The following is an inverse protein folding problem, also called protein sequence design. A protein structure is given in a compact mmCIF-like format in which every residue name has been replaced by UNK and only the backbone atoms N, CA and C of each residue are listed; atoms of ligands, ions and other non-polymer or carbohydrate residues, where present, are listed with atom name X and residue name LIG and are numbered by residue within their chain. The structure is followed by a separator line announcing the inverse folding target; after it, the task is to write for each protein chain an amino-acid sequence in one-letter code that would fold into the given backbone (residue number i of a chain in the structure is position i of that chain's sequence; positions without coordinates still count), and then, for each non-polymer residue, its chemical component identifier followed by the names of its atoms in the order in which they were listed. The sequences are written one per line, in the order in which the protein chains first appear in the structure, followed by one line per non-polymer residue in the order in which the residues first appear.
data_IF_389034196822
#
_entry.id   IF_389034196822
#
_cell.length_a   1.000
_cell.length_b   1.000
_cell.length_c   1.000
_cell.angle_alpha   90.00
_cell.angle_beta   90.00
_cell.angle_gamma   90.00
#
_symmetry.space_group_name_H-M   'P 1'
#
loop_
_entity.id
_entity.type
_entity.pdbx_description
1 polymer ?
#
# COMPACT_ATOMS: atom_id res chain seq x y z
N UNK A 1 12.36 12.95 -15.76
CA UNK A 1 12.51 14.51 -15.60
C UNK A 1 13.51 15.41 -16.52
N UNK A 2 14.98 14.95 -16.07
CA UNK A 2 16.20 15.32 -17.57
C UNK A 2 15.81 15.40 -18.29
N UNK A 3 15.57 14.47 -18.73
CA UNK A 3 14.71 13.96 -20.75
C UNK A 3 13.46 14.58 -20.99
N UNK A 4 12.67 14.50 -20.38
CA UNK A 4 11.34 16.11 -20.29
C UNK A 4 12.10 17.80 -20.29
N UNK A 5 12.73 17.91 -19.46
CA UNK A 5 13.59 19.32 -19.27
C UNK A 5 13.88 19.47 -20.91
N UNK A 6 14.84 18.50 -21.16
CA UNK A 6 15.75 18.97 -22.52
C UNK A 6 14.62 19.17 -23.42
N UNK A 7 13.54 18.09 -23.73
CA UNK A 7 12.56 18.19 -24.81
C UNK A 7 11.71 19.47 -24.80
N UNK A 8 11.68 20.57 -23.85
CA UNK A 8 11.41 21.34 -23.29
C UNK A 8 9.63 21.17 -22.98
N UNK A 9 9.31 19.70 -22.28
CA UNK A 9 8.04 19.67 -22.22
C UNK A 9 7.55 19.55 -20.11
N UNK A 10 8.95 20.15 -19.74
CA UNK A 10 8.94 20.60 -18.39
C UNK A 10 9.85 21.64 -18.00
N UNK A 11 9.28 22.60 -17.53
CA UNK A 11 9.74 23.46 -17.17
C UNK A 11 11.18 23.63 -16.43
N UNK A 12 11.58 24.71 -16.37
CA UNK A 12 12.80 24.52 -15.35
C UNK A 12 12.76 25.28 -13.94
N UNK A 13 11.30 25.36 -13.22
CA UNK A 13 10.84 25.77 -12.20
C UNK A 13 9.84 24.41 -12.31
N UNK A 14 9.35 23.86 -13.05
CA UNK A 14 8.62 22.77 -12.24
C UNK A 14 9.79 21.39 -12.16
N UNK A 15 10.83 21.38 -13.29
CA UNK A 15 11.75 20.21 -12.77
C UNK A 15 12.99 20.79 -11.19
N UNK A 16 13.01 22.16 -11.07
CA UNK A 16 13.58 22.37 -9.90
C UNK A 16 12.48 22.06 -8.58
N UNK A 17 11.14 22.22 -8.95
CA UNK A 17 10.44 21.77 -7.52
C UNK A 17 10.66 20.58 -7.67
N UNK A 18 10.47 19.39 -8.23
CA UNK A 18 10.25 18.89 -8.43
C UNK A 18 11.76 17.72 -7.97
N UNK A 19 13.04 18.59 -8.05
CA UNK A 19 14.04 17.82 -7.49
C UNK A 19 14.02 17.95 -6.29
N UNK A 20 13.80 19.05 -5.82
CA UNK A 20 12.94 19.30 -4.34
C UNK A 20 12.62 18.60 -3.42
N UNK A 21 11.72 17.99 -4.03
CA UNK A 21 10.32 16.93 -3.68
C UNK A 21 11.08 15.42 -3.60
N UNK A 22 11.99 15.08 -4.51
CA UNK A 22 12.45 14.17 -4.63
C UNK A 22 13.77 14.01 -3.41
N UNK A 23 14.03 15.14 -3.20
CA UNK A 23 15.58 15.19 -1.67
C UNK A 23 14.90 14.99 -0.80
N UNK A 24 13.49 15.69 -0.41
CA UNK A 24 12.38 15.25 0.86
C UNK A 24 12.33 13.63 1.03
N UNK A 25 12.34 12.68 -0.09
CA UNK A 25 11.78 11.76 0.23
C UNK A 25 12.69 11.05 1.14
N UNK A 26 13.98 10.80 1.41
CA UNK A 26 14.67 9.78 2.27
C UNK A 26 14.05 10.15 3.75
N UNK A 27 14.10 11.42 4.21
CA UNK A 27 13.48 12.22 5.52
C UNK A 27 12.10 11.35 5.54
N UNK A 28 11.50 11.68 4.69
CA UNK A 28 10.07 11.36 5.21
C UNK A 28 9.99 9.65 4.81
N UNK A 29 10.85 8.98 4.38
CA UNK A 29 11.06 7.58 4.89
C UNK A 29 11.41 7.26 6.36
N UNK A 30 12.51 7.54 6.73
CA UNK A 30 12.82 7.87 8.33
C UNK A 30 11.41 7.96 9.06
N UNK A 31 10.63 8.88 8.78
CA UNK A 31 9.53 9.36 9.62
C UNK A 31 8.64 8.22 9.82
N UNK A 32 8.49 7.53 8.46
CA UNK A 32 7.54 6.05 8.01
C UNK A 32 8.21 4.98 9.12
N UNK A 33 9.42 4.59 8.75
CA UNK A 33 10.30 3.83 9.49
C UNK A 33 10.07 3.96 10.82
N UNK A 34 9.76 5.33 11.48
CA UNK A 34 9.82 5.48 12.94
C UNK A 34 8.34 4.96 13.44
N UNK A 35 7.71 4.69 12.52
CA UNK A 35 6.11 4.07 12.55
C UNK A 35 5.84 2.19 12.65
N UNK A 36 7.47 1.80 12.54
CA UNK A 36 7.21 0.53 12.65
C UNK A 36 6.79 -0.13 13.80
N UNK A 37 7.13 0.06 14.74
CA UNK A 37 6.29 -0.76 15.94
C UNK A 37 5.13 -0.85 15.79
N UNK A 38 3.93 0.71 15.32
CA UNK A 38 2.72 0.64 15.57
C UNK A 38 2.26 -0.57 14.04
N UNK A 39 3.43 -0.43 13.01
CA UNK A 39 2.80 -1.38 12.03
C UNK A 39 2.49 -2.88 13.04
N UNK A 40 4.17 -3.34 13.45
CA UNK A 40 4.13 -4.64 13.84
C UNK A 40 3.59 -4.86 15.12
N UNK A 41 2.72 -4.07 15.57
CA UNK A 41 1.55 -4.82 16.43
C UNK A 41 0.82 -4.32 16.33
N UNK A 42 0.34 -3.84 14.48
CA UNK A 42 -0.89 -4.10 13.59
C UNK A 42 -0.88 -5.78 12.78
N UNK A 43 0.23 -6.33 12.45
CA UNK A 43 0.74 -7.40 11.53
C UNK A 43 0.38 -8.49 12.27
N UNK A 44 1.36 -8.32 13.78
CA UNK A 44 0.93 -9.65 14.51
C UNK A 44 -0.50 -10.16 14.40
N UNK A 45 -1.66 -9.51 14.52
CA UNK A 45 -2.68 -9.40 14.65
C UNK A 45 -3.11 -10.67 13.53
N UNK A 46 -2.64 -10.32 12.65
CA UNK A 46 -2.54 -11.14 10.79
C UNK A 46 -1.65 -12.33 10.35
N UNK A 47 -0.97 -12.61 11.60
CA UNK A 47 -0.10 -14.17 11.28
C UNK A 47 -0.76 -14.86 10.63
N UNK A 48 -1.62 -15.72 11.30
CA UNK A 48 -2.28 -16.29 11.12
C UNK A 48 -3.58 -16.48 10.40
N UNK A 49 -3.73 -15.01 8.62
CA UNK A 49 -4.47 -14.70 8.30
C UNK A 49 -4.37 -15.26 7.07
N UNK A 50 -5.43 -16.38 6.74
CA UNK A 50 -5.86 -17.11 5.12
C UNK A 50 -5.66 -16.24 3.84
N UNK A 51 -6.79 -15.00 4.04
CA UNK A 51 -6.40 -14.35 2.60
C UNK A 51 -6.54 -12.90 3.21
N UNK A 52 -5.94 -11.95 2.66
CA UNK A 52 -6.09 -10.43 2.85
C UNK A 52 -6.21 -10.00 1.26
N UNK A 53 -6.76 -9.31 1.26
CA UNK A 53 -7.12 -8.07 0.06
C UNK A 53 -6.64 -7.02 0.06
N UNK A 54 -6.29 -6.63 -1.41
CA UNK A 54 -5.59 -5.40 -1.12
C UNK A 54 -6.41 -4.31 -2.39
N UNK A 55 -6.44 -2.88 -1.83
CA UNK A 55 -7.82 -2.30 -3.13
C UNK A 55 -6.94 -0.62 -2.93
N UNK A 56 -7.09 -0.49 -4.28
CA UNK A 56 -6.97 0.90 -4.89
C UNK A 56 -7.10 1.50 -6.06
N UNK A 57 -7.49 2.38 -6.56
CA UNK A 57 -7.75 3.03 -7.26
C UNK A 57 -6.41 4.11 -8.53
N UNK A 58 -6.29 4.24 -9.39
CA UNK A 58 -5.47 4.39 -10.50
C UNK A 58 -3.67 4.14 -10.12
N UNK A 59 -3.28 5.20 -9.58
CA UNK A 59 -2.05 4.25 -9.68
C UNK A 59 -2.04 3.43 -8.26
N UNK A 60 -2.68 3.91 -7.00
CA UNK A 60 -2.81 3.17 -5.52
C UNK A 60 -3.15 1.63 -6.08
N UNK A 61 -3.88 1.55 -7.04
CA UNK A 61 -4.14 -0.18 -7.30
C UNK A 61 -2.68 -0.44 -7.53
N UNK A 62 -1.85 -0.72 -8.93
CA UNK A 62 -0.40 -0.66 -8.79
C UNK A 62 0.67 -0.69 -7.52
N UNK A 63 0.38 0.19 -6.68
CA UNK A 63 1.10 -0.41 -5.09
C UNK A 63 0.20 -1.40 -4.49
N UNK A 64 -1.38 -1.27 -4.15
CA UNK A 64 -1.90 -2.41 -3.78
C UNK A 64 -1.07 -4.11 -4.25
N UNK A 65 -1.04 -3.76 -5.88
CA UNK A 65 -0.25 -5.01 -6.35
C UNK A 65 1.00 -5.55 -5.56
N UNK A 66 1.61 -4.30 -5.88
CA UNK A 66 3.38 -4.41 -5.16
C UNK A 66 3.10 -5.26 -3.65
N UNK A 67 1.88 -4.57 -2.67
CA UNK A 67 1.81 -4.75 -1.51
C UNK A 67 1.38 -6.55 -1.27
N UNK A 68 0.85 -6.47 -2.47
CA UNK A 68 0.06 -8.06 -1.93
C UNK A 68 1.16 -9.18 -2.78
N UNK A 69 2.27 -8.44 -3.32
CA UNK A 69 3.16 -9.56 -3.95
C UNK A 69 4.01 -9.57 -3.09
N UNK A 70 4.65 -8.18 -2.38
CA UNK A 70 5.35 -8.67 -1.00
C UNK A 70 4.72 -9.32 0.03
N UNK A 71 4.23 -9.03 0.22
CA UNK A 71 3.24 -10.32 1.44
C UNK A 71 2.82 -11.74 1.05
N UNK A 72 2.90 -11.74 -0.18
CA UNK A 72 2.75 -13.55 -0.44
C UNK A 72 4.00 -14.05 -0.64
N UNK A 73 5.04 -13.43 -1.39
CA UNK A 73 6.52 -14.06 -1.38
C UNK A 73 7.32 -14.07 -0.51
N UNK A 74 7.17 -13.61 0.44
CA UNK A 74 8.26 -13.87 2.32
C UNK A 74 7.02 -14.58 3.17
N UNK A 75 5.69 -14.52 3.14
CA UNK A 75 4.89 -14.54 4.59
C UNK A 75 3.78 -16.02 4.14
N UNK A 76 3.74 -16.04 2.40
CA UNK A 76 3.54 -17.21 1.93
C UNK A 76 1.65 -17.06 2.50
N UNK A 77 0.82 -15.96 2.91
CA UNK A 77 -0.30 -15.27 3.36
C UNK A 77 -1.03 -15.67 1.66
N UNK A 78 -1.72 -16.83 1.44
CA UNK A 78 -3.07 -15.73 0.14
C UNK A 78 -3.54 -14.05 0.33
N UNK A 79 -2.96 -13.49 -0.79
CA UNK A 79 -3.23 -12.02 -0.97
C UNK A 79 -3.88 -12.13 -2.35
N UNK A 80 -4.40 -10.77 -2.75
CA UNK A 80 -4.84 -10.35 -4.03
C UNK A 80 -5.09 -8.67 -3.75
N UNK A 81 -5.08 -7.74 -4.89
CA UNK A 81 -5.24 -6.53 -5.52
C UNK A 81 -6.11 -6.77 -6.46
N UNK A 82 -6.99 -5.74 -6.60
CA UNK A 82 -8.18 -5.12 -7.30
C UNK A 82 -7.83 -3.65 -7.24
N UNK A 83 -8.71 -3.33 -8.55
CA UNK A 83 -9.20 -2.26 -8.50
C UNK A 83 -10.20 -1.77 -7.54
N UNK A 84 -10.40 -0.98 -6.77
CA UNK A 84 -11.10 -0.73 -5.73
C UNK A 84 -12.61 -0.94 -6.50
N UNK A 85 -12.82 -0.14 -7.66
CA UNK A 85 -14.20 -0.36 -8.01
C UNK A 85 -14.94 -1.47 -8.82
N UNK A 86 -13.90 -2.67 -9.31
CA UNK A 86 -14.20 -4.08 -9.67
C UNK A 86 -14.31 -5.06 -8.66
N UNK A 87 -13.98 -4.66 -7.21
CA UNK A 87 -13.90 -5.65 -6.08
C UNK A 87 -15.54 -6.02 -6.41
N UNK A 88 -16.51 -5.24 -6.10
CA UNK A 88 -17.89 -5.52 -6.43
C UNK A 88 -18.38 -6.61 -7.44
N UNK A 89 -17.51 -6.82 -8.12
CA UNK A 89 -18.12 -7.61 -9.58
C UNK A 89 -17.94 -8.80 -9.30
N UNK A 90 -17.11 -9.42 -8.01
CA UNK A 90 -17.20 -11.08 -7.93
C UNK A 90 -16.40 -10.85 -6.55
N UNK A 91 -15.30 -10.50 -6.59
CA UNK A 91 -14.39 -10.76 -5.48
C UNK A 91 -14.67 -10.47 -4.34
N UNK A 92 -15.38 -9.09 -4.00
CA UNK A 92 -16.44 -8.69 -2.92
C UNK A 92 -17.24 -10.09 -1.84
N UNK A 93 -17.79 -10.98 -2.69
CA UNK A 93 -18.56 -12.61 -2.00
C UNK A 93 -17.12 -13.33 -1.23
N UNK A 94 -15.78 -12.87 -1.42
CA UNK A 94 -14.91 -13.64 -0.60
C UNK A 94 -14.45 -12.93 0.63
N UNK A 95 -15.22 -11.61 0.86
CA UNK A 95 -15.09 -10.67 2.03
C UNK A 95 -15.97 -11.03 3.08
N UNK A 96 -15.54 -11.75 4.55
CA UNK A 96 -16.14 -12.38 5.52
C UNK A 96 -15.86 -11.16 6.48
N UNK A 97 -16.66 -11.80 8.04
CA UNK A 97 -16.47 -10.84 9.01
C UNK A 97 -15.11 -11.27 9.40
N UNK A 98 -14.22 -10.09 9.39
CA UNK A 98 -12.58 -9.89 10.16
C UNK A 98 -11.79 -10.07 9.02
N UNK A 99 -12.32 -10.48 7.88
CA UNK A 99 -11.20 -10.11 6.28
C UNK A 99 -10.84 -8.76 6.47
N UNK A 100 -9.70 -9.10 6.47
CA UNK A 100 -8.35 -7.77 6.15
C UNK A 100 -8.42 -7.47 5.27
N UNK A 101 -8.91 -6.34 4.89
CA UNK A 101 -8.59 -5.30 3.60
C UNK A 101 -7.88 -3.89 3.62
N UNK A 102 -6.91 -4.00 2.95
CA UNK A 102 -6.01 -2.80 2.83
C UNK A 102 -5.99 -1.93 1.98
N UNK A 103 -6.65 -0.92 1.75
CA UNK A 103 -6.60 0.35 1.39
C UNK A 103 -5.91 1.13 0.86
N UNK A 104 -5.23 1.68 -0.24
CA UNK A 104 -4.04 2.32 -0.35
C UNK A 104 -5.54 3.82 -1.09
N UNK A 105 -4.84 4.77 -0.68
CA UNK A 105 -5.78 6.25 -0.99
C UNK A 105 -4.66 7.28 -0.66
N UNK A 106 -3.90 7.57 -1.36
CA UNK A 106 -2.90 8.97 -1.72
C UNK A 106 -3.14 10.00 -2.40
N UNK A 107 -4.04 9.68 -3.18
CA UNK A 107 -4.86 10.43 -5.05
C UNK A 107 -6.06 11.30 -4.20
N UNK A 108 -5.66 12.69 -4.08
CA UNK A 108 -6.92 13.30 -3.66
C UNK A 108 -8.15 13.61 -4.37
N UNK A 109 -8.13 13.63 -5.88
CA UNK A 109 -9.42 13.22 -6.49
C UNK A 109 -9.53 11.76 -6.64
N UNK A 110 -9.36 10.83 -5.98
CA UNK A 110 -10.05 10.06 -5.90
C UNK A 110 -10.54 8.99 -4.27
N UNK A 111 -9.90 9.92 -3.45
CA UNK A 111 -10.75 9.87 -1.64
C UNK A 111 -11.55 9.51 -1.87
N UNK A 112 -12.58 10.08 -1.71
CA UNK A 112 -14.36 9.81 -1.98
C UNK A 112 -14.28 8.28 -3.36
N UNK A 113 -14.02 8.17 -4.01
CA UNK A 113 -14.05 6.93 -4.62
C UNK A 113 -13.60 5.80 -3.89
N UNK A 114 -12.81 6.07 -3.31
CA UNK A 114 -11.97 4.78 -2.44
C UNK A 114 -12.76 4.86 -1.21
N UNK A 115 -13.09 5.42 -0.54
CA UNK A 115 -13.85 6.08 0.74
C UNK A 115 -15.34 5.02 0.24
N UNK A 116 -16.20 5.31 -0.60
CA UNK A 116 -16.99 4.23 -1.10
C UNK A 116 -17.07 2.79 -1.03
N UNK A 117 -15.47 2.25 -1.83
CA UNK A 117 -15.81 1.08 -1.56
C UNK A 117 -15.13 0.50 -0.45
N UNK A 118 -14.53 1.03 0.51
CA UNK A 118 -14.36 0.55 1.84
C UNK A 118 -15.51 0.85 2.64
N UNK A 119 -16.28 1.50 2.35
CA UNK A 119 -17.81 1.38 2.83
C UNK A 119 -18.47 0.01 2.29
N UNK A 120 -18.25 -0.59 1.09
CA UNK A 120 -18.82 -1.44 0.56
C UNK A 120 -17.78 -3.03 1.28
N UNK A 121 -16.88 -2.64 1.32
CA UNK A 121 -16.71 -4.04 2.08
C UNK A 121 -16.69 -4.13 3.36
N UNK A 122 -16.67 -2.99 4.31
CA UNK A 122 -17.35 -2.69 5.88
C UNK A 122 -18.61 -3.42 5.53
N UNK A 123 -19.51 -3.02 5.13
CA UNK A 123 -20.79 -3.77 5.15
C UNK A 123 -20.61 -5.22 4.83
N UNK A 124 -19.97 -5.24 4.35
CA UNK A 124 -19.71 -7.22 4.66
C UNK A 124 -19.06 -7.92 5.96
N UNK A 125 -18.44 -7.13 6.61
CA UNK A 125 -17.70 -7.68 7.49
C UNK A 125 -16.18 -6.88 7.71
N UNK A 126 -15.60 -6.49 6.59
CA UNK A 126 -14.02 -6.42 6.29
C UNK A 126 -13.81 -5.49 7.75
N UNK A 127 -12.63 -5.71 7.98
CA UNK A 127 -11.55 -5.06 8.45
C UNK A 127 -10.98 -4.33 7.53
N UNK A 128 -10.72 -2.99 7.74
CA UNK A 128 -9.87 -1.81 7.13
C UNK A 128 -8.80 -1.51 7.51
N UNK A 129 -7.70 -1.60 7.01
CA UNK A 129 -6.24 -0.93 7.09
C UNK A 129 -5.75 -0.07 5.69
N UNK A 130 -6.19 1.22 6.38
CA UNK A 130 -5.58 2.52 5.14
C UNK A 130 -5.04 2.83 5.42
N UNK A 131 -4.29 3.26 3.94
CA UNK A 131 -3.02 4.18 4.04
C UNK A 131 -3.27 5.21 2.99
N UNK A 132 -3.14 6.47 3.40
CA UNK A 132 -3.32 7.88 2.92
C UNK A 132 -2.27 9.07 3.49
N UNK A 133 -2.67 9.90 2.98
CA UNK A 133 -1.88 11.34 3.25
C UNK A 133 -2.95 11.91 4.50
N UNK A 134 -2.01 12.63 5.29
CA UNK A 134 -2.79 13.10 6.59
C UNK A 134 -3.67 14.33 6.03
N UNK A 135 -3.93 15.08 5.22
CA UNK A 135 -4.88 15.70 4.75
C UNK A 135 -6.16 15.00 4.54
N UNK A 136 -5.99 13.48 4.38
CA UNK A 136 -7.68 12.92 4.12
C UNK A 136 -8.18 12.30 5.40
N UNK A 137 -8.77 13.64 6.33
CA UNK A 137 -8.97 13.05 7.55
C UNK A 137 -10.58 12.51 7.29
N UNK A 138 -11.65 12.66 6.03
CA UNK A 138 -12.27 11.87 5.88
C UNK A 138 -12.42 10.23 6.16
N UNK A 139 -11.04 9.31 5.55
CA UNK A 139 -10.65 8.32 6.35
C UNK A 139 -11.06 7.80 7.76
N UNK A 140 -10.90 8.74 8.15
CA UNK A 140 -10.96 8.45 10.13
C UNK A 140 -12.71 7.82 10.24
N UNK A 141 -13.38 7.97 9.87
CA UNK A 141 -14.79 7.46 9.85
C UNK A 141 -15.13 6.15 8.84
N UNK A 142 -13.76 6.30 7.92
CA UNK A 142 -13.96 5.29 7.11
C UNK A 142 -13.41 3.62 7.15
N UNK A 143 -12.11 4.04 7.64
CA UNK A 143 -11.04 2.98 8.25
C UNK A 143 -11.27 2.61 9.59
N UNK A 144 -11.02 1.15 9.55
CA UNK A 144 -10.76 0.72 11.19
C UNK A 144 -8.95 1.30 11.53
N UNK A 145 -8.20 1.16 10.96
CA UNK A 145 -6.98 1.30 10.56
C UNK A 145 -6.27 2.35 10.48
N UNK A 146 -5.11 3.52 10.70
CA UNK A 146 -5.08 4.36 9.54
C UNK A 146 -3.73 4.46 9.49
N UNK A 147 -2.83 4.21 8.46
CA UNK A 147 -1.12 5.05 8.64
C UNK A 147 -1.13 6.17 7.43
N UNK A 148 -0.76 7.11 8.28
CA UNK A 148 -0.71 8.32 7.11
C UNK A 148 0.55 8.25 6.76
N UNK A 149 1.05 8.58 5.67
CA UNK A 149 2.29 8.85 4.86
C UNK A 149 2.23 11.01 5.08
N UNK A 150 3.51 10.92 4.85
CA UNK A 150 3.94 12.08 5.12
C UNK A 150 3.04 13.34 3.81
N UNK A 151 2.58 13.98 3.70
CA UNK A 151 2.82 15.33 2.71
C UNK A 151 3.55 15.31 1.92
N UNK A 152 3.17 14.75 0.40
CA UNK A 152 4.21 14.63 -0.46
C UNK A 152 3.80 15.16 -2.39
N UNK A 153 4.80 15.49 -3.19
CA UNK A 153 4.37 15.58 -4.40
C UNK A 153 3.44 14.10 -4.72
N UNK A 154 2.27 14.15 -5.51
CA UNK A 154 1.82 12.93 -5.96
C UNK A 154 2.06 12.18 -6.52
N UNK A 155 2.66 12.77 -7.27
CA UNK A 155 4.29 11.47 -8.59
C UNK A 155 4.97 10.35 -7.32
N UNK A 156 5.66 11.25 -6.24
CA UNK A 156 6.26 10.92 -5.14
C UNK A 156 5.33 10.06 -4.33
N UNK A 157 4.35 10.05 -4.13
CA UNK A 157 3.38 9.77 -2.91
C UNK A 157 3.78 8.25 -2.95
N UNK A 158 3.17 7.71 -3.91
CA UNK A 158 3.58 5.95 -3.96
C UNK A 158 5.02 5.39 -3.41
N UNK A 159 6.07 5.80 -3.42
CA UNK A 159 7.38 5.85 -2.82
C UNK A 159 7.14 5.29 -1.52
N UNK A 160 6.26 6.42 -1.53
CA UNK A 160 6.23 6.60 0.20
C UNK A 160 4.87 5.39 0.76
N UNK A 161 4.09 5.27 -0.01
CA UNK A 161 2.80 4.20 0.12
C UNK A 161 3.50 2.40 0.35
N UNK A 162 4.52 2.22 -0.29
CA UNK A 162 5.04 1.19 -0.29
C UNK A 162 5.85 0.78 0.89
N UNK A 163 6.08 1.92 1.28
CA UNK A 163 7.08 1.41 3.20
C UNK A 163 5.97 0.81 4.13
N UNK A 164 5.03 1.40 4.56
CA UNK A 164 4.29 0.56 5.23
C UNK A 164 3.44 -0.59 4.67
N UNK A 165 3.46 -0.98 3.33
CA UNK A 165 3.01 -2.40 2.89
C UNK A 165 4.26 -2.83 3.24
N UNK A 166 5.25 -2.67 2.77
CA UNK A 166 6.86 -3.55 3.32
C UNK A 166 6.93 -3.90 4.49
N UNK A 167 6.77 -3.10 5.24
CA UNK A 167 7.05 -3.41 7.11
C UNK A 167 5.93 -4.22 7.03
N UNK A 168 4.61 -4.23 6.83
CA UNK A 168 3.57 -5.23 7.24
C UNK A 168 3.59 -6.54 6.88
N UNK A 169 3.79 -6.73 5.02
CA UNK A 169 4.47 -8.36 4.99
C UNK A 169 5.58 -8.65 5.78
N UNK A 170 6.64 -7.91 5.74
CA UNK A 170 7.98 -8.08 6.74
C UNK A 170 7.49 -8.90 8.09
N UNK A 171 6.69 -8.06 8.77
CA UNK A 171 6.26 -8.56 10.32
C UNK A 171 5.52 -9.42 9.90
N UNK A 172 4.44 -9.49 9.35
CA UNK A 172 3.71 -10.65 9.24
C UNK A 172 4.63 -11.96 9.05
N UNK A 173 5.52 -12.27 7.77
CA UNK A 173 6.18 -12.85 7.59
C UNK A 173 7.22 -13.39 9.39
N UNK A 174 7.75 -12.36 9.78
CA UNK A 174 8.64 -12.37 10.81
C UNK A 174 7.47 -13.34 12.04
N UNK A 175 6.26 -12.48 12.11
CA UNK A 175 5.51 -13.57 13.36
C UNK A 175 4.98 -15.18 13.14
N UNK A 176 5.12 -15.32 11.05
CA UNK A 176 5.22 -16.90 10.96
C UNK A 176 6.52 -17.53 11.49
N UNK A 177 7.33 -17.04 11.32
CA UNK A 177 8.68 -17.63 11.29
C UNK A 177 9.54 -17.82 10.50
N UNK A 178 8.92 -16.81 9.07
CA UNK A 178 9.70 -17.12 8.10
C UNK A 178 11.31 -16.35 7.62
N UNK A 179 11.39 -17.51 7.14
CA UNK A 179 12.86 -16.20 6.57
C UNK A 179 12.76 -16.01 4.93
N UNK A 180 12.88 -14.35 5.68
CA UNK A 180 12.18 -13.11 4.43
C UNK A 180 13.49 -12.57 3.74
N UNK A 181 14.88 -13.49 3.96
CA UNK A 181 16.13 -13.25 3.29
C UNK A 181 16.38 -13.77 2.49
N UNK A 182 15.47 -15.34 2.79
CA UNK A 182 15.57 -16.69 1.53
C UNK A 182 14.61 -17.23 1.73
N UNK A 183 13.22 -16.52 0.94
CA UNK A 183 12.13 -16.74 0.40
C UNK A 183 11.92 -18.24 -0.27
N UNK A 184 11.39 -19.30 0.85
CA UNK A 184 11.21 -20.91 -0.40
C UNK A 184 10.35 -20.71 -2.14
N UNK A 185 11.06 -21.53 -2.65
CA UNK A 185 10.52 -21.13 -4.18
C UNK A 185 10.69 -19.51 -5.02
N UNK A 186 11.82 -19.19 -4.38
CA UNK A 186 11.98 -17.94 -5.26
C UNK A 186 13.61 -18.14 -5.56
N UNK A 187 13.72 -18.07 -6.83
CA UNK A 187 15.21 -17.71 -7.24
C UNK A 187 15.48 -16.21 -7.45
N UNK A 188 16.76 -15.67 -7.31
CA UNK A 188 16.59 -14.50 -7.86
C UNK A 188 17.16 -14.69 -9.40
N UNK A 189 17.38 -16.16 -10.21
CA UNK A 189 18.08 -15.97 -11.42
C UNK A 189 17.03 -17.33 -11.31
N UNK A 190 16.03 -17.11 -12.64
CA UNK A 190 15.68 -18.73 -13.64
C UNK A 190 16.89 -19.27 -14.55
N UNK A 191 17.42 -20.26 -13.75
CA UNK A 191 18.28 -21.00 -14.95
C UNK A 191 17.73 -22.29 -15.41
N UNK A 192 16.36 -22.49 -14.91
CA UNK A 192 16.02 -23.73 -16.08
C UNK A 192 15.00 -23.39 -17.13
N UNK A 193 15.74 -24.18 -18.04
CA UNK A 193 15.27 -23.92 -19.24
C UNK A 193 13.85 -24.99 -19.73
#
# INVERSE_FOLDING_TARGET
MKLGRVRGTISDELFASLLEDIKKLPYQIELLLGQKEKIQRFANRYVGAKDIFFIGRGIDYAISLEGSLKLKEISYVHSEAYAAGELKHGTISLIEDGTLVVAVATQPALYQKTISNIVEVKARGAFVMAITTEDNTAMEKAADYIIYIPETNPYFANSLAIIPLQLFGYYVAVGKGCDVDKPRNLAKSVTVE
#
